data_IF_904379769454
#
_entry.id   IF_904379769454
#
_cell.length_a   1.000
_cell.length_b   1.000
_cell.length_c   1.000
_cell.angle_alpha   90.00
_cell.angle_beta   90.00
_cell.angle_gamma   90.00
#
_symmetry.space_group_name_H-M   'P 1'
#
loop_
_entity.id
_entity.type
_entity.pdbx_description
1 polymer ?
#
# COMPACT_ATOMS: atom_id res chain seq x y z
N UNK A 1 -1.19 15.73 -18.26
CA UNK A 1 -1.45 16.72 -19.69
C UNK A 1 -0.59 16.34 -20.46
N UNK A 2 -0.69 15.44 -21.39
CA UNK A 2 0.52 15.12 -22.67
C UNK A 2 0.00 15.66 -23.71
N UNK A 3 0.38 16.56 -24.38
CA UNK A 3 -0.40 17.57 -25.61
C UNK A 3 -1.73 17.22 -25.09
N UNK A 4 -2.53 17.10 -26.48
CA UNK A 4 -3.94 17.47 -26.19
C UNK A 4 -4.55 16.68 -25.80
N UNK A 5 -4.17 15.60 -24.84
CA UNK A 5 -4.36 14.62 -23.93
C UNK A 5 -4.63 14.67 -22.35
N UNK A 6 -5.67 14.67 -21.93
CA UNK A 6 -6.08 14.74 -20.17
C UNK A 6 -5.78 13.20 -19.91
N UNK A 7 -5.22 13.31 -18.45
CA UNK A 7 -5.33 12.18 -17.70
C UNK A 7 -6.17 12.70 -16.20
N UNK A 8 -7.04 12.37 -16.26
CA UNK A 8 -8.01 12.19 -14.91
C UNK A 8 -8.09 11.47 -13.99
N UNK A 9 -7.60 11.80 -13.16
CA UNK A 9 -7.53 10.87 -11.54
C UNK A 9 -8.26 10.84 -10.78
N UNK A 10 -9.69 10.48 -10.81
CA UNK A 10 -10.82 10.19 -10.03
C UNK A 10 -10.82 9.41 -8.70
N UNK A 11 -11.03 9.89 -7.88
CA UNK A 11 -11.13 9.39 -6.31
C UNK A 11 -12.31 9.33 -5.72
N UNK A 12 -12.58 8.09 -4.72
CA UNK A 12 -13.97 7.87 -4.34
C UNK A 12 -13.56 6.80 -3.67
N UNK A 13 -14.95 7.04 -2.21
CA UNK A 13 -14.92 5.52 -1.85
C UNK A 13 -15.97 4.64 -1.74
N UNK A 14 -15.56 3.59 -1.66
CA UNK A 14 -16.17 2.19 -2.56
C UNK A 14 -16.79 1.40 -1.41
N UNK A 15 -16.71 2.08 0.23
CA UNK A 15 -17.02 1.30 1.21
C UNK A 15 -15.85 0.18 1.77
N UNK A 16 -17.00 -1.28 1.80
CA UNK A 16 -16.01 -2.69 1.70
C UNK A 16 -15.56 -3.02 0.68
N UNK A 17 -16.50 -2.92 -0.36
CA UNK A 17 -15.63 -3.35 -2.16
C UNK A 17 -14.17 -2.43 -2.32
N UNK A 18 -13.87 -3.29 -2.80
CA UNK A 18 -12.68 -3.03 -3.74
C UNK A 18 -12.92 -1.83 -4.59
N UNK A 19 -14.15 -1.95 -5.56
CA UNK A 19 -14.98 -0.75 -6.10
C UNK A 19 -14.45 -0.84 -7.33
N UNK A 20 -13.69 -1.56 -7.92
CA UNK A 20 -12.81 -1.13 -9.34
C UNK A 20 -14.38 -1.10 -10.70
N UNK A 21 -15.45 -1.89 -10.42
CA UNK A 21 -16.64 -1.97 -11.27
C UNK A 21 -17.89 -0.52 -10.89
N UNK A 22 -17.76 -0.22 -9.87
CA UNK A 22 -18.49 0.98 -9.30
C UNK A 22 -17.46 2.49 -9.30
N UNK A 23 -16.72 2.27 -9.12
CA UNK A 23 -15.88 3.89 -9.67
C UNK A 23 -15.98 3.79 -11.26
N UNK A 24 -15.39 2.33 -11.96
CA UNK A 24 -15.91 2.58 -13.29
C UNK A 24 -16.64 3.58 -14.04
N UNK A 25 -18.45 2.70 -13.27
CA UNK A 25 -19.59 3.07 -13.53
C UNK A 25 -19.85 4.68 -13.29
N UNK A 26 -19.32 5.24 -12.30
CA UNK A 26 -19.13 6.50 -11.68
C UNK A 26 -18.20 7.73 -12.70
N UNK A 27 -17.48 7.04 -13.02
CA UNK A 27 -16.36 8.18 -13.63
C UNK A 27 -17.40 7.63 -15.43
N UNK A 28 -17.74 6.91 -15.85
CA UNK A 28 -18.53 7.12 -16.75
C UNK A 28 -19.80 7.96 -16.70
N UNK A 29 -20.66 8.38 -15.60
CA UNK A 29 -21.39 9.13 -15.87
C UNK A 29 -20.98 10.50 -15.20
N UNK A 30 -19.94 11.01 -14.69
CA UNK A 30 -19.07 12.08 -15.07
C UNK A 30 -18.74 12.27 -16.25
N UNK A 31 -18.04 11.46 -16.98
CA UNK A 31 -17.44 11.74 -17.77
C UNK A 31 -18.73 12.12 -19.14
N UNK A 32 -19.69 11.51 -19.39
CA UNK A 32 -20.56 11.93 -20.32
C UNK A 32 -21.88 13.32 -19.83
N UNK A 33 -20.90 13.40 -18.51
CA UNK A 33 -21.73 15.29 -18.17
C UNK A 33 -20.82 16.13 -18.41
N UNK A 34 -19.53 15.30 -18.60
CA UNK A 34 -18.66 16.85 -19.00
C UNK A 34 -18.69 16.96 -20.55
N UNK A 35 -19.10 16.15 -21.38
CA UNK A 35 -19.49 15.96 -22.67
C UNK A 35 -20.36 17.06 -23.01
N UNK A 36 -21.13 17.42 -22.32
CA UNK A 36 -22.37 18.57 -22.69
C UNK A 36 -21.53 20.24 -22.41
N UNK A 37 -20.77 20.06 -21.48
CA UNK A 37 -19.94 21.22 -21.11
C UNK A 37 -18.77 21.18 -22.58
N UNK A 38 -18.07 20.45 -22.48
CA UNK A 38 -17.04 20.46 -23.75
C UNK A 38 -17.19 18.87 -24.59
N UNK A 39 -18.41 19.67 -25.53
CA UNK A 39 -18.97 18.98 -26.76
C UNK A 39 -17.62 18.58 -27.68
N UNK A 40 -16.16 19.13 -27.56
CA UNK A 40 -15.09 19.07 -28.37
C UNK A 40 -14.19 17.60 -27.76
N UNK A 41 -14.86 17.46 -26.47
CA UNK A 41 -14.10 16.34 -25.77
C UNK A 41 -14.46 15.18 -26.28
N UNK A 42 -12.79 14.47 -26.65
CA UNK A 42 -13.21 12.69 -26.69
C UNK A 42 -12.78 11.94 -25.71
N UNK A 43 -13.33 10.71 -25.73
CA UNK A 43 -13.44 10.38 -24.32
C UNK A 43 -13.04 8.82 -25.06
N UNK A 44 -11.52 9.06 -24.95
CA UNK A 44 -10.31 7.69 -25.68
C UNK A 44 -10.89 6.44 -24.81
N UNK A 45 -10.75 6.50 -23.31
CA UNK A 45 -10.77 5.09 -22.24
C UNK A 45 -11.08 5.86 -21.27
N UNK A 46 -11.74 5.28 -20.46
CA UNK A 46 -11.91 5.16 -18.79
C UNK A 46 -10.80 4.32 -18.05
N UNK A 47 -10.05 3.65 -18.56
CA UNK A 47 -8.88 3.51 -18.06
C UNK A 47 -7.61 4.08 -19.07
N UNK A 48 -7.22 5.21 -18.87
CA UNK A 48 -5.96 5.85 -19.51
C UNK A 48 -4.52 5.36 -18.78
N UNK A 49 -4.66 4.18 -17.87
CA UNK A 49 -3.22 3.96 -17.07
C UNK A 49 -2.98 4.59 -15.79
N UNK A 50 -3.69 5.74 -16.10
CA UNK A 50 -3.09 7.05 -14.67
C UNK A 50 -4.23 6.63 -13.08
N UNK A 51 -5.12 5.79 -13.36
CA UNK A 51 -5.29 4.76 -12.20
C UNK A 51 -4.10 3.88 -11.71
N UNK A 52 -3.36 3.80 -12.38
CA UNK A 52 -2.76 2.13 -12.66
C UNK A 52 -3.27 1.29 -11.78
N UNK A 53 -3.26 0.43 -12.28
CA UNK A 53 -4.34 -0.99 -11.54
C UNK A 53 -3.27 -2.22 -12.26
N UNK A 54 -2.64 -2.60 -11.28
CA UNK A 54 -1.61 -4.11 -11.58
C UNK A 54 -0.41 -3.50 -12.04
N UNK A 55 0.30 -2.41 -12.01
CA UNK A 55 1.21 -1.85 -12.76
C UNK A 55 2.13 -1.20 -11.78
N UNK A 56 3.56 -1.23 -11.76
CA UNK A 56 3.60 -0.36 -10.74
C UNK A 56 4.22 1.00 -11.36
N UNK A 57 3.57 2.20 -10.07
CA UNK A 57 3.62 3.42 -10.45
C UNK A 57 3.54 4.52 -9.71
N UNK A 58 4.53 5.31 -10.00
CA UNK A 58 4.93 6.47 -8.57
C UNK A 58 3.87 7.33 -8.41
N UNK A 59 2.74 7.49 -9.32
CA UNK A 59 1.06 8.25 -8.99
C UNK A 59 0.88 7.44 -7.64
N UNK A 60 0.58 5.71 -7.54
CA UNK A 60 0.24 4.91 -6.88
C UNK A 60 1.14 5.40 -5.44
N UNK A 61 2.19 5.17 -5.16
CA UNK A 61 3.44 5.77 -4.49
C UNK A 61 3.11 7.05 -3.54
N UNK A 62 2.96 8.01 -4.63
CA UNK A 62 2.67 9.69 -3.95
C UNK A 62 1.16 9.79 -3.86
N UNK A 63 0.12 9.45 -4.44
CA UNK A 63 -1.22 10.13 -3.70
C UNK A 63 -2.06 9.08 -3.02
N UNK A 64 -1.18 7.76 -3.15
CA UNK A 64 -2.35 6.21 -2.80
C UNK A 64 -2.82 5.55 -3.33
N UNK A 65 -3.78 4.39 -3.13
CA UNK A 65 -4.60 3.92 -4.00
C UNK A 65 -5.12 2.86 -3.00
N UNK A 66 -6.49 2.99 -3.03
CA UNK A 66 -6.91 1.84 -1.88
C UNK A 66 -7.04 2.43 -0.52
N UNK A 67 -6.29 1.99 0.10
CA UNK A 67 -6.33 2.14 1.41
C UNK A 67 -4.84 2.50 2.24
N UNK A 68 -4.45 3.43 2.68
CA UNK A 68 -3.27 3.94 2.86
C UNK A 68 -2.95 3.97 4.88
N UNK A 69 -2.22 2.44 4.58
CA UNK A 69 -2.01 2.22 6.44
C UNK A 69 -0.27 2.77 6.88
N UNK A 70 -0.40 3.33 8.08
CA UNK A 70 0.83 2.74 9.00
C UNK A 70 0.66 2.08 9.86
N UNK A 71 1.74 1.38 10.00
CA UNK A 71 1.60 0.31 11.39
C UNK A 71 2.90 0.25 12.18
N UNK A 72 2.72 0.74 13.54
CA UNK A 72 4.18 0.90 13.77
C UNK A 72 4.42 -0.49 15.82
N UNK A 73 5.12 -0.10 15.94
CA UNK A 73 5.43 -0.94 17.17
C UNK A 73 6.91 -0.79 17.60
N UNK A 74 7.24 -0.52 19.27
CA UNK A 74 8.16 -0.73 20.29
C UNK A 74 8.49 -2.26 20.65
N UNK A 75 9.54 -2.70 20.11
CA UNK A 75 10.01 -3.73 19.92
C UNK A 75 11.39 -3.65 21.81
N UNK A 76 10.96 -4.33 22.94
CA UNK A 76 11.94 -4.11 24.08
C UNK A 76 13.05 -4.93 23.75
N UNK A 77 13.96 -4.79 24.22
CA UNK A 77 15.58 -4.99 24.68
C UNK A 77 15.31 -6.80 24.08
N UNK A 78 14.61 -6.98 25.72
CA UNK A 78 14.17 -8.57 25.88
C UNK A 78 14.13 -9.70 24.86
N UNK A 79 12.66 -8.74 24.45
CA UNK A 79 12.45 -9.58 22.84
C UNK A 79 13.31 -9.48 21.70
N UNK A 80 14.14 -8.38 21.46
CA UNK A 80 15.56 -8.16 20.39
C UNK A 80 15.93 -9.57 20.54
N UNK A 81 16.54 -9.78 22.23
CA UNK A 81 17.71 -10.88 22.49
C UNK A 81 17.08 -12.15 22.65
N UNK A 82 16.15 -12.22 22.92
CA UNK A 82 15.63 -13.53 23.32
C UNK A 82 14.90 -13.84 21.98
N UNK A 83 13.61 -13.23 21.37
CA UNK A 83 12.69 -13.58 20.21
C UNK A 83 14.03 -13.51 18.68
N UNK A 84 14.13 -12.39 18.78
CA UNK A 84 14.94 -11.82 17.06
C UNK A 84 16.47 -12.33 17.17
N UNK A 85 17.22 -12.59 18.46
CA UNK A 85 18.23 -13.07 18.44
C UNK A 85 19.48 -11.78 17.70
N UNK A 86 18.70 -10.59 17.52
CA UNK A 86 19.65 -9.58 17.57
C UNK A 86 19.55 -8.03 18.12
N UNK A 87 20.28 -7.33 17.42
CA UNK A 87 20.34 -5.96 18.39
C UNK A 87 19.47 -4.73 18.10
N UNK A 88 19.50 -3.33 18.58
CA UNK A 88 18.74 -2.35 17.99
C UNK A 88 19.72 -1.79 16.93
N UNK A 89 21.03 -2.06 17.35
CA UNK A 89 22.20 -1.13 16.31
C UNK A 89 22.31 -1.96 15.34
N UNK A 90 22.29 -2.88 15.13
CA UNK A 90 22.58 -3.93 14.20
C UNK A 90 21.23 -3.70 13.00
N UNK A 91 20.00 -3.83 13.71
CA UNK A 91 18.95 -3.78 12.92
C UNK A 91 18.20 -2.79 11.90
N UNK A 92 18.93 -1.84 13.24
CA UNK A 92 18.92 0.09 12.74
C UNK A 92 19.26 -0.20 10.99
N UNK A 93 20.91 -0.63 11.82
CA UNK A 93 22.17 -0.51 10.24
C UNK A 93 21.59 -1.36 8.68
N UNK A 94 21.41 -2.64 9.43
CA UNK A 94 20.84 -3.03 8.47
C UNK A 94 19.35 -2.69 7.94
N UNK A 95 18.56 -1.77 8.28
CA UNK A 95 17.29 -1.43 7.21
C UNK A 95 17.74 -0.08 6.79
N UNK A 96 18.90 0.72 7.40
CA UNK A 96 19.03 2.23 6.30
C UNK A 96 20.08 1.34 5.10
N UNK A 97 21.04 0.36 5.49
CA UNK A 97 21.66 -0.02 3.95
C UNK A 97 20.93 -0.66 3.15
N UNK A 98 19.72 -1.76 3.60
CA UNK A 98 18.99 -2.88 2.77
C UNK A 98 18.05 -2.06 1.83
N UNK A 99 16.64 -2.00 3.32
CA UNK A 99 15.64 -1.20 2.75
C UNK A 99 15.26 0.35 1.90
N UNK A 100 16.50 1.05 2.78
CA UNK A 100 16.80 2.62 1.99
C UNK A 100 18.09 2.50 0.89
N UNK A 101 19.25 2.31 1.42
CA UNK A 101 20.42 3.15 0.36
C UNK A 101 20.15 1.42 -0.70
N UNK A 102 20.00 0.54 -0.70
CA UNK A 102 20.04 -0.42 -1.43
C UNK A 102 19.03 -0.05 -2.80
N UNK A 103 17.70 -0.17 -2.11
CA UNK A 103 16.16 0.56 -2.86
C UNK A 103 16.57 1.48 -3.75
N UNK A 104 17.23 2.81 -3.18
CA UNK A 104 17.47 3.79 -3.77
C UNK A 104 18.24 3.56 -4.92
N UNK A 105 19.76 3.07 -4.83
CA UNK A 105 21.06 3.00 -5.67
C UNK A 105 20.25 2.00 -6.87
N UNK A 106 18.84 0.92 -6.79
CA UNK A 106 18.50 0.03 -7.72
C UNK A 106 17.32 0.89 -8.41
N UNK A 107 16.84 1.95 -7.82
CA UNK A 107 15.83 2.59 -8.86
C UNK A 107 14.62 1.86 -8.24
N UNK A 108 14.45 1.39 -6.95
CA UNK A 108 13.00 0.89 -6.88
C UNK A 108 11.79 1.47 -6.03
N UNK A 109 10.68 1.17 -7.29
CA UNK A 109 9.68 2.60 -7.21
C UNK A 109 8.76 1.74 -5.85
N UNK A 110 8.62 2.30 -4.88
CA UNK A 110 7.63 1.71 -3.69
C UNK A 110 8.21 0.82 -2.93
N UNK A 111 9.26 -0.21 -3.36
CA UNK A 111 9.53 -1.23 -2.87
C UNK A 111 10.98 -0.95 -1.62
N UNK A 112 10.81 -0.13 -0.80
CA UNK A 112 11.58 0.44 0.06
C UNK A 112 11.61 -0.58 1.57
N UNK A 113 12.05 -1.91 1.54
CA UNK A 113 10.86 -2.97 2.44
C UNK A 113 11.59 -4.32 1.97
N UNK A 114 11.97 -5.53 3.22
CA UNK A 114 12.70 -6.55 2.58
C UNK A 114 11.70 -7.30 1.95
N UNK A 115 10.42 -8.25 2.05
CA UNK A 115 9.52 -8.39 1.77
C UNK A 115 8.33 -8.62 2.03
N UNK A 116 7.66 -7.31 1.91
CA UNK A 116 6.49 -6.94 1.86
C UNK A 116 4.99 -7.69 1.56
N UNK A 117 5.61 -7.79 -0.21
CA UNK A 117 5.46 -8.66 -0.91
C UNK A 117 5.03 -10.04 -0.62
N UNK A 118 5.56 -10.87 -0.10
CA UNK A 118 5.31 -12.01 0.16
C UNK A 118 4.08 -12.42 1.55
N UNK A 119 4.20 -11.36 2.34
CA UNK A 119 3.38 -11.21 3.55
C UNK A 119 1.61 -11.03 2.83
N UNK A 120 1.95 -9.64 1.72
CA UNK A 120 0.63 -9.10 1.18
C UNK A 120 0.08 -10.40 0.17
N UNK A 121 1.20 -11.13 -0.44
CA UNK A 121 0.59 -12.50 -1.12
C UNK A 121 0.11 -13.84 -0.43
N UNK A 122 0.45 -13.96 0.74
CA UNK A 122 -0.36 -14.86 1.58
C UNK A 122 -1.62 -14.51 2.20
N UNK A 123 -1.63 -13.17 2.52
CA UNK A 123 -2.76 -12.82 3.19
C UNK A 123 -3.68 -12.54 1.80
N UNK A 124 -3.58 -12.15 0.45
CA UNK A 124 -4.32 -11.90 -0.51
C UNK A 124 -4.75 -13.40 -1.09
N UNK A 125 -3.96 -14.21 -0.55
CA UNK A 125 -4.41 -16.06 -1.14
C UNK A 125 -5.58 -16.42 0.19
N UNK A 126 -5.19 -16.22 1.20
CA UNK A 126 -5.96 -16.36 2.38
C UNK A 126 -7.35 -16.00 2.34
N UNK A 127 -7.86 -15.09 2.24
CA UNK A 127 -8.37 -14.21 2.07
C UNK A 127 -9.27 -13.90 0.72
N UNK A 128 -8.87 -14.26 -0.30
CA UNK A 128 -9.56 -14.49 -1.57
C UNK A 128 -9.86 -13.28 -2.75
N UNK A 129 -8.40 -12.17 -2.29
CA UNK A 129 -7.93 -11.04 -3.06
C UNK A 129 -7.59 -11.46 -4.36
N UNK A 130 -7.51 -10.25 -5.06
CA UNK A 130 -7.07 -9.86 -5.95
C UNK A 130 -5.42 -9.94 -6.64
N UNK A 131 -4.85 -11.38 -6.70
CA UNK A 131 -3.31 -10.97 -6.27
C UNK A 131 -2.76 -10.51 -7.60
N UNK A 132 -2.85 -10.15 -8.27
CA UNK A 132 -2.24 -9.26 -9.04
C UNK A 132 -2.11 -8.01 -8.73
N UNK A 133 -2.86 -7.27 -7.57
CA UNK A 133 -3.04 -6.35 -7.36
C UNK A 133 -1.93 -6.35 -5.85
N UNK A 134 -1.22 -7.04 -5.58
CA UNK A 134 0.04 -7.50 -5.40
C UNK A 134 0.86 -6.51 -5.38
N UNK A 135 0.93 -6.32 -7.08
CA UNK A 135 1.94 -5.11 -7.45
C UNK A 135 1.78 -3.60 -6.60
N UNK A 136 1.29 -3.25 -6.68
CA UNK A 136 0.71 -2.27 -5.39
C UNK A 136 0.84 -2.41 -4.01
N UNK A 137 -0.20 -3.16 -4.21
CA UNK A 137 -0.62 -3.57 -2.70
C UNK A 137 0.95 -3.78 -1.47
N UNK A 138 1.59 -3.81 -2.09
CA UNK A 138 3.21 -4.60 -1.74
C UNK A 138 3.75 -3.02 -2.09
N UNK A 139 3.77 -2.22 -2.14
CA UNK A 139 4.28 -0.52 -1.84
C UNK A 139 4.53 -0.30 -0.24
N UNK A 140 5.37 -0.32 0.35
CA UNK A 140 5.73 -0.64 1.33
C UNK A 140 7.08 0.36 2.19
N UNK A 141 7.50 1.36 2.88
CA UNK A 141 8.86 1.75 2.96
C UNK A 141 8.30 1.55 4.62
N UNK A 142 9.88 0.58 5.20
CA UNK A 142 10.33 -0.10 6.13
C UNK A 142 11.04 1.18 7.25
N UNK A 143 10.60 1.57 8.52
CA UNK A 143 11.71 2.64 9.11
C UNK A 143 12.10 1.75 9.82
N UNK A 144 12.95 2.09 10.69
CA UNK A 144 13.94 1.25 11.86
C UNK A 144 14.28 2.28 12.72
N UNK A 145 13.92 2.55 14.20
CA UNK A 145 14.76 3.97 15.02
C UNK A 145 15.40 3.26 16.28
N UNK A 146 16.19 3.43 16.56
CA UNK A 146 16.46 2.98 18.16
C UNK A 146 16.09 4.14 19.17
N UNK A 147 15.04 3.88 20.14
CA UNK A 147 14.43 4.48 21.12
C UNK A 147 14.87 3.90 22.94
N UNK A 148 14.53 5.00 23.59
CA UNK A 148 14.51 4.64 25.09
C UNK A 148 16.31 4.25 25.14
N UNK A 149 16.91 5.34 24.79
CA UNK A 149 18.49 5.08 25.13
C UNK A 149 19.14 3.90 24.41
N UNK A 150 18.87 3.61 23.43
CA UNK A 150 18.96 2.63 22.20
C UNK A 150 18.47 0.91 22.81
N UNK A 151 18.58 0.61 24.19
CA UNK A 151 17.54 -0.54 24.55
C UNK A 151 16.33 -0.75 23.57
N UNK A 152 15.42 0.01 23.09
CA UNK A 152 14.19 -0.64 22.56
C UNK A 152 14.69 -0.44 21.08
N UNK A 153 13.71 -1.11 20.08
CA UNK A 153 13.82 -0.30 18.93
C UNK A 153 12.26 -0.43 18.25
N UNK A 154 11.77 1.02 18.24
CA UNK A 154 10.78 1.29 17.05
C UNK A 154 10.55 0.68 15.25
N UNK A 155 9.72 0.52 15.44
CA UNK A 155 9.78 -0.38 13.86
C UNK A 155 8.31 0.50 13.21
N UNK A 156 8.15 1.09 11.66
CA UNK A 156 7.21 0.80 11.26
C UNK A 156 7.12 0.59 9.75
N UNK A 157 5.81 0.51 9.22
CA UNK A 157 5.67 0.26 7.59
C UNK A 157 4.75 1.11 7.75
N UNK A 158 4.52 1.57 6.21
CA UNK A 158 3.71 2.81 5.35
C UNK A 158 3.80 2.24 4.22
N UNK A 159 2.22 1.95 4.12
CA UNK A 159 1.97 1.17 2.92
C UNK A 159 1.05 2.13 2.34
N UNK A 160 1.40 2.41 1.08
CA UNK A 160 -0.05 3.90 0.73
C UNK A 160 -1.26 3.11 -0.39
N UNK A 161 -0.81 2.12 -0.54
CA UNK A 161 -1.95 1.53 -2.07
C UNK A 161 -2.29 0.53 -1.36
N UNK A 162 -2.64 -0.12 -0.16
CA UNK A 162 -3.11 -1.51 -0.12
C UNK A 162 -4.53 -1.41 -0.68
N UNK A 163 -4.96 -2.21 -1.95
CA UNK A 163 -6.19 -2.83 -2.24
C UNK A 163 -6.38 -4.15 -1.62
N UNK A 164 -7.64 -3.70 -0.81
CA UNK A 164 -8.65 -4.96 0.02
C UNK A 164 -9.96 -4.87 -0.19
N UNK A 165 -10.83 -5.91 -0.35
CA UNK A 165 -12.13 -5.68 -0.44
C UNK A 165 -12.93 -6.88 0.97
N UNK A 166 -13.58 -6.37 1.35
CA UNK A 166 -14.48 -7.74 1.99
C UNK A 166 -15.91 -7.97 1.83
N UNK A 167 -16.05 -9.14 1.27
CA UNK A 167 -17.22 -9.68 1.31
C UNK A 167 -18.00 -10.04 2.36
N UNK A 168 -18.80 -8.91 2.49
CA UNK A 168 -19.94 -8.56 3.69
C UNK A 168 -19.80 -7.23 4.42
N UNK A 169 -20.65 -6.24 3.11
CA UNK A 169 -20.77 -5.27 3.78
C UNK A 169 -21.33 -4.51 5.44
N UNK A 170 -20.34 -4.08 5.92
CA UNK A 170 -20.63 -3.93 7.26
C UNK A 170 -22.17 -3.26 7.52
N UNK A 171 -22.90 -3.57 8.15
CA UNK A 171 -24.41 -3.24 8.41
C UNK A 171 -24.68 -2.15 9.07
N UNK A 172 -23.58 -1.52 9.97
CA UNK A 172 -24.01 0.09 10.92
C UNK A 172 -22.90 0.74 9.76
N UNK A 173 -21.94 0.35 9.30
CA UNK A 173 -21.50 1.96 8.91
C UNK A 173 -20.76 1.04 7.30
N UNK A 174 -20.21 2.07 5.93
CA UNK A 174 -19.32 1.07 5.09
C UNK A 174 -18.03 1.28 5.20
N UNK A 175 -17.12 -0.01 4.95
CA UNK A 175 -15.72 0.31 4.99
C UNK A 175 -15.07 -0.38 6.02
N UNK A 176 -15.42 -0.58 7.53
CA UNK A 176 -14.80 -0.79 8.63
C UNK A 176 -14.18 -2.18 8.32
N UNK A 177 -14.68 -2.90 7.73
CA UNK A 177 -14.17 -4.57 7.20
C UNK A 177 -12.83 -4.28 6.26
N UNK A 178 -13.24 -3.82 5.63
CA UNK A 178 -11.87 -3.47 4.86
C UNK A 178 -10.50 -2.75 5.01
N UNK A 179 -11.38 -1.78 5.72
CA UNK A 179 -10.06 -1.13 6.73
C UNK A 179 -9.33 -2.12 7.78
N UNK A 180 -10.31 -2.54 8.35
CA UNK A 180 -9.72 -3.54 9.18
C UNK A 180 -8.73 -4.83 8.30
N UNK A 181 -9.36 -5.32 7.74
CA UNK A 181 -8.43 -6.13 6.62
C UNK A 181 -6.96 -5.28 6.46
N UNK A 182 -7.02 -3.95 5.93
CA UNK A 182 -5.76 -3.59 5.92
C UNK A 182 -4.71 -3.26 6.75
N UNK A 183 -5.15 -3.15 8.33
CA UNK A 183 -4.69 -2.98 9.05
C UNK A 183 -3.98 -4.25 9.27
N UNK A 184 -4.71 -5.47 9.10
CA UNK A 184 -3.70 -6.65 9.36
C UNK A 184 -3.07 -6.94 8.02
N UNK A 185 -3.56 -6.37 7.33
CA UNK A 185 -2.31 -7.07 6.31
C UNK A 185 -0.94 -5.92 6.45
N UNK A 186 -0.89 -4.68 7.08
CA UNK A 186 -0.09 -3.76 7.48
C UNK A 186 0.88 -4.54 8.75
N UNK A 187 0.27 -4.92 9.74
CA UNK A 187 0.21 -5.50 11.09
C UNK A 187 1.17 -6.56 10.54
N UNK A 188 0.86 -7.76 10.23
CA UNK A 188 1.42 -8.88 9.54
C UNK A 188 2.84 -8.39 8.38
N UNK A 189 2.57 -7.41 7.74
CA UNK A 189 3.95 -7.13 6.83
C UNK A 189 4.81 -6.55 7.99
N UNK A 190 4.87 -5.70 8.79
CA UNK A 190 5.41 -5.23 10.07
C UNK A 190 6.03 -6.96 10.70
N UNK A 191 5.15 -7.60 11.59
CA UNK A 191 6.22 -8.61 12.13
C UNK A 191 6.94 -9.33 10.95
N UNK A 192 6.46 -9.96 9.31
CA UNK A 192 7.28 -9.87 8.64
C UNK A 192 8.58 -9.74 8.74
N UNK A 193 8.64 -8.27 8.38
CA UNK A 193 9.57 -7.05 8.40
C UNK A 193 10.85 -7.42 9.25
N UNK A 194 9.96 -7.38 10.97
CA UNK A 194 10.84 -7.76 12.23
C UNK A 194 11.50 -9.12 11.94
N UNK A 195 11.16 -9.93 11.30
CA UNK A 195 11.47 -11.46 11.41
C UNK A 195 12.49 -11.70 10.47
N UNK A 196 12.91 -11.01 9.36
CA UNK A 196 13.23 -11.58 8.47
C UNK A 196 14.62 -10.68 8.20
N UNK A 197 15.65 -10.69 8.69
CA UNK A 197 17.20 -9.94 8.98
C UNK A 197 18.03 -9.92 8.17
N UNK A 198 17.76 -10.92 6.94
CA UNK A 198 18.02 -11.04 6.23
C UNK A 198 18.63 -10.64 5.17
#
# INVERSE_FOLDING_TARGET
>A
MAGKNLYMRFTCSTGDAMGMNMVSKGVQNVLDFLQNDFPDMDVISISGNFCSDKKPSVVNWIEGRGKYVVCEAIIKEEAMRKVLKTTVPALVELNMLKNLTSSAVVGALGGFNAHASNIVSIVFIATGQDLAQNIESSHCITMMEAVNEGKDLHISVTMPSIEVEYTGANKEAPGPNARLLSSIVAGSALAGELSNPQ
#
